data_IF_100795069158
#
_entry.id   IF_100795069158
#
_cell.length_a   1.000
_cell.length_b   1.000
_cell.length_c   1.000
_cell.angle_alpha   90.00
_cell.angle_beta   90.00
_cell.angle_gamma   90.00
#
_symmetry.space_group_name_H-M   'P 1'
#
loop_
_entity.id
_entity.type
_entity.pdbx_description
1 polymer ?
#
# COMPACT_ATOMS: atom_id res chain seq x y z
N UNK A 1 9.65 -16.99 6.75
CA UNK A 1 8.79 -17.10 5.73
C UNK A 1 8.66 -15.78 5.44
N UNK A 2 8.13 -15.46 4.10
CA UNK A 2 8.08 -14.11 3.36
C UNK A 2 6.59 -13.97 3.90
N UNK A 3 6.53 -12.05 4.37
CA UNK A 3 5.02 -11.60 4.65
C UNK A 3 4.31 -11.47 3.30
N UNK A 4 3.01 -10.84 3.51
CA UNK A 4 1.90 -10.85 2.70
C UNK A 4 2.16 -9.30 2.00
N UNK A 5 2.22 -8.91 1.04
CA UNK A 5 2.35 -7.63 0.55
C UNK A 5 1.11 -7.29 -0.60
N UNK A 6 0.80 -6.31 -0.57
CA UNK A 6 -0.67 -5.77 -1.59
C UNK A 6 -0.58 -4.60 -1.30
N UNK A 7 -0.25 -4.39 -2.86
CA UNK A 7 -0.53 -2.67 -3.44
C UNK A 7 -1.22 -2.57 -4.24
N UNK A 8 -1.94 -1.35 -4.99
CA UNK A 8 -3.21 -0.93 -5.07
C UNK A 8 -3.08 0.38 -5.75
N UNK A 9 -3.68 0.65 -7.00
CA UNK A 9 -3.63 2.29 -7.49
C UNK A 9 -4.45 2.75 -7.74
N UNK A 10 -5.13 2.90 -6.48
CA UNK A 10 -6.31 3.74 -5.64
C UNK A 10 -5.53 4.87 -4.98
N UNK A 11 -6.36 5.55 -4.70
CA UNK A 11 -5.94 6.81 -3.61
C UNK A 11 -6.80 6.57 -2.67
N UNK A 12 -6.97 4.70 -2.10
CA UNK A 12 -8.25 4.91 -1.37
C UNK A 12 -8.85 5.84 0.25
N UNK A 13 -7.63 6.95 0.55
CA UNK A 13 -7.74 7.72 1.73
C UNK A 13 -8.44 8.83 1.21
N UNK A 14 -8.53 9.10 0.02
CA UNK A 14 -8.86 10.23 -0.16
C UNK A 14 -10.55 10.28 -0.30
N UNK A 15 -10.96 11.64 0.51
CA UNK A 15 -12.45 11.63 1.03
C UNK A 15 -12.56 11.01 2.37
N UNK A 16 -11.80 10.39 3.07
CA UNK A 16 -11.52 9.61 4.27
C UNK A 16 -12.56 8.65 4.23
N UNK A 17 -12.80 8.01 5.40
CA UNK A 17 -13.94 6.50 5.62
C UNK A 17 -14.91 6.84 4.18
N UNK A 18 -15.06 5.63 3.27
CA UNK A 18 -15.93 5.51 2.59
C UNK A 18 -15.79 7.19 1.23
N UNK A 19 -15.47 7.39 1.09
CA UNK A 19 -14.30 8.52 0.20
C UNK A 19 -14.19 7.85 -1.54
N UNK A 20 -13.28 6.91 -1.27
CA UNK A 20 -13.46 6.31 -2.37
C UNK A 20 -13.52 4.49 -2.00
N UNK A 21 -14.72 4.26 -1.70
CA UNK A 21 -15.30 3.00 -1.66
C UNK A 21 -15.83 2.37 -0.10
N UNK A 22 -16.72 1.41 0.22
CA UNK A 22 -16.72 1.34 1.45
C UNK A 22 -15.50 1.01 2.28
N UNK A 23 -15.81 1.80 3.78
CA UNK A 23 -14.43 1.33 3.99
C UNK A 23 -14.46 -0.45 5.08
N UNK A 24 -15.36 -1.13 4.65
CA UNK A 24 -15.31 -2.19 5.09
C UNK A 24 -14.27 -3.26 4.05
N UNK A 25 -14.13 -2.94 2.61
CA UNK A 25 -13.20 -3.46 1.89
C UNK A 25 -12.05 -3.05 2.55
N UNK A 26 -11.21 -2.11 3.05
CA UNK A 26 -10.24 -1.95 2.99
C UNK A 26 -10.03 -2.59 4.22
N UNK A 27 -10.83 -2.91 5.28
CA UNK A 27 -10.82 -3.44 6.60
C UNK A 27 -10.86 -4.83 6.21
N UNK A 28 -11.17 -5.66 5.25
CA UNK A 28 -10.79 -6.82 5.01
C UNK A 28 -9.91 -7.02 4.25
N UNK A 29 -9.45 -6.50 3.25
CA UNK A 29 -7.82 -6.33 3.01
C UNK A 29 -6.84 -6.46 3.90
N UNK A 30 -6.75 -5.43 4.86
CA UNK A 30 -6.05 -5.13 6.38
C UNK A 30 -6.20 -6.70 7.13
N UNK A 31 -7.05 -7.28 7.09
CA UNK A 31 -7.60 -8.66 8.41
C UNK A 31 -6.83 -9.81 7.24
N UNK A 32 -6.91 -9.10 5.88
CA UNK A 32 -6.34 -10.66 4.83
C UNK A 32 -4.68 -10.29 5.17
N UNK A 33 -4.18 -9.45 5.30
CA UNK A 33 -2.32 -9.61 5.11
C UNK A 33 -2.60 -9.64 7.26
N UNK A 34 -3.19 -9.32 7.96
CA UNK A 34 -2.68 -9.62 9.28
C UNK A 34 -3.03 -10.98 9.51
N UNK A 35 -3.84 -11.50 8.83
CA UNK A 35 -3.83 -12.80 9.18
C UNK A 35 -3.03 -13.81 8.45
N UNK A 36 -2.05 -13.05 7.78
CA UNK A 36 -0.85 -13.77 6.84
C UNK A 36 0.72 -13.37 7.62
N UNK A 37 0.31 -12.69 8.43
CA UNK A 37 1.83 -12.27 9.08
C UNK A 37 2.55 -13.35 9.89
N UNK A 38 3.76 -13.84 10.06
CA UNK A 38 4.01 -14.44 10.25
C UNK A 38 5.11 -14.05 11.94
N UNK A 39 5.81 -12.73 11.62
CA UNK A 39 6.87 -12.39 12.42
C UNK A 39 6.14 -11.76 13.90
N UNK A 40 6.76 -11.65 14.57
CA UNK A 40 6.21 -11.06 16.06
C UNK A 40 6.03 -9.44 15.99
N UNK A 41 5.24 -9.03 16.49
CA UNK A 41 5.10 -7.29 16.58
C UNK A 41 4.18 -7.20 17.04
N UNK A 42 3.49 -5.83 17.10
CA UNK A 42 2.12 -5.22 17.34
C UNK A 42 1.64 -4.62 16.69
N UNK A 43 0.45 -4.09 16.04
CA UNK A 43 0.19 -3.03 15.05
C UNK A 43 0.54 -2.18 13.93
N UNK A 44 0.00 -1.84 13.12
CA UNK A 44 0.09 -1.24 12.36
C UNK A 44 1.49 -0.20 11.86
N UNK A 45 1.94 0.21 11.22
CA UNK A 45 3.03 1.44 10.97
C UNK A 45 2.59 1.76 9.78
N UNK A 46 1.79 3.05 10.16
CA UNK A 46 1.07 3.91 8.95
C UNK A 46 2.25 5.15 8.69
N UNK A 47 2.64 5.02 7.03
CA UNK A 47 3.91 5.88 6.88
C UNK A 47 3.34 6.74 5.56
N UNK A 48 3.29 8.06 6.10
CA UNK A 48 2.63 9.23 5.32
C UNK A 48 1.69 10.07 6.46
N UNK A 49 0.76 8.65 6.99
CA UNK A 49 0.02 9.49 7.70
C UNK A 49 0.15 10.43 8.84
N UNK A 50 -1.20 10.82 10.02
CA UNK A 50 -0.84 11.16 11.34
C UNK A 50 -0.34 12.64 10.81
N UNK A 51 -1.06 13.62 9.98
CA UNK A 51 -0.70 15.12 9.86
C UNK A 51 -1.27 16.34 10.39
N UNK A 52 -2.45 15.73 10.56
CA UNK A 52 -3.05 16.18 11.63
C UNK A 52 -3.96 15.08 12.62
N UNK A 53 -3.82 15.17 13.78
CA UNK A 53 -4.57 14.26 14.65
C UNK A 53 -5.62 14.87 15.79
N UNK A 54 -5.85 16.43 15.48
CA UNK A 54 -6.46 17.34 16.38
C UNK A 54 -7.92 17.62 15.37
N UNK A 55 -9.20 17.60 15.61
CA UNK A 55 -9.83 17.59 14.80
C UNK A 55 -9.91 19.32 14.07
N UNK A 56 -10.37 19.21 13.11
CA UNK A 56 -11.35 17.98 12.56
C UNK A 56 -9.62 17.48 11.91
N UNK A 57 -9.85 16.03 12.13
CA UNK A 57 -8.14 15.91 11.47
C UNK A 57 -8.62 15.43 10.13
N UNK A 58 -7.01 15.03 9.36
CA UNK A 58 -7.22 14.68 8.08
C UNK A 58 -8.00 13.23 7.45
N UNK A 59 -8.09 13.33 6.11
CA UNK A 59 -8.53 12.15 5.83
C UNK A 59 -7.96 10.77 6.19
N UNK A 60 -6.07 10.90 5.45
CA UNK A 60 -5.67 9.61 5.57
C UNK A 60 -5.99 9.22 7.39
N UNK A 61 -5.77 10.47 8.28
CA UNK A 61 -6.33 10.09 9.84
C UNK A 61 -7.34 9.29 10.04
N UNK A 62 -8.30 9.74 9.53
CA UNK A 62 -9.79 9.24 10.13
C UNK A 62 -9.70 7.85 9.65
N UNK A 63 -9.45 8.11 7.93
CA UNK A 63 -9.57 6.47 7.51
C UNK A 63 -8.51 5.45 8.28
N UNK A 64 -7.69 5.42 8.55
CA UNK A 64 -6.77 4.47 8.98
C UNK A 64 -7.20 4.52 10.74
N UNK A 65 -7.74 5.30 11.33
CA UNK A 65 -7.98 5.23 12.98
C UNK A 65 -9.55 4.30 13.20
N UNK A 66 -10.34 4.55 11.83
CA UNK A 66 -11.51 3.73 11.44
C UNK A 66 -11.54 2.82 11.36
N UNK A 67 -9.91 2.16 10.32
CA UNK A 67 -9.83 0.84 9.87
C UNK A 67 -9.41 0.28 11.30
N UNK A 68 -8.45 0.93 12.27
CA UNK A 68 -8.26 0.78 13.39
C UNK A 68 -8.93 0.08 14.62
N UNK A 69 -10.18 1.20 15.09
CA UNK A 69 -10.92 0.88 15.57
C UNK A 69 -11.85 -0.30 15.24
N UNK A 70 -12.19 -0.46 14.11
CA UNK A 70 -12.88 -1.37 13.37
C UNK A 70 -12.17 -3.07 13.42
N UNK A 71 -10.91 -3.07 13.27
CA UNK A 71 -10.24 -4.45 13.30
C UNK A 71 -9.63 -4.51 14.69
N UNK A 72 -9.64 -3.73 16.06
CA UNK A 72 -9.27 -3.96 17.19
C UNK A 72 -7.33 -4.25 17.16
N UNK A 73 -6.63 -3.43 15.70
CA UNK A 73 -4.99 -3.18 15.44
C UNK A 73 -4.71 -1.78 15.52
N UNK A 74 -3.68 -1.80 16.78
CA UNK A 74 -3.84 -0.15 16.89
C UNK A 74 -2.97 0.12 15.73
N UNK A 75 -3.02 1.51 14.71
CA UNK A 75 -2.30 2.06 14.15
C UNK A 75 -0.89 3.20 14.78
N UNK A 76 -0.09 3.09 14.56
CA UNK A 76 1.30 3.69 14.88
C UNK A 76 1.83 4.97 13.26
N UNK A 77 1.58 6.47 13.20
CA UNK A 77 1.90 7.34 12.49
C UNK A 77 3.16 7.60 12.18
N UNK A 78 3.87 7.69 11.04
CA UNK A 78 4.88 8.20 10.84
C UNK A 78 4.82 9.21 9.78
N UNK A 79 5.43 10.56 10.16
CA UNK A 79 5.34 11.22 8.80
C UNK A 79 6.53 12.06 9.03
N UNK A 80 7.38 12.94 8.21
CA UNK A 80 8.20 13.62 8.08
C UNK A 80 9.45 12.81 7.50
N UNK A 81 10.10 13.68 6.74
CA UNK A 81 11.34 12.42 6.16
C UNK A 81 12.26 11.97 7.02
N UNK A 82 12.61 13.40 8.11
CA UNK A 82 13.85 12.89 9.05
C UNK A 82 13.22 11.28 9.93
N UNK A 83 11.73 11.53 10.68
CA UNK A 83 10.92 10.46 11.07
C UNK A 83 10.93 9.05 10.21
N UNK A 84 10.67 9.16 9.06
CA UNK A 84 10.28 7.94 8.33
C UNK A 84 11.79 7.65 8.29
N UNK A 85 13.14 8.58 8.04
CA UNK A 85 14.85 7.65 7.66
C UNK A 85 15.52 6.94 8.73
N UNK A 86 14.60 7.24 10.03
CA UNK A 86 14.60 6.27 11.40
C UNK A 86 14.08 5.86 11.90
N UNK A 87 12.75 5.73 11.26
CA UNK A 87 11.53 5.16 11.96
C UNK A 87 11.90 3.31 12.04
N UNK A 88 12.19 2.43 13.20
CA UNK A 88 12.03 1.54 13.18
C UNK A 88 11.12 0.01 12.79
N UNK A 89 10.95 -0.73 11.98
CA UNK A 89 9.99 -1.44 11.25
C UNK A 89 9.64 -2.66 12.05
N UNK A 90 10.85 -3.41 13.10
CA UNK A 90 11.06 -4.52 13.59
C UNK A 90 9.76 -4.95 14.33
N UNK A 91 8.89 -3.38 15.44
CA UNK A 91 8.65 -3.93 16.12
C UNK A 91 6.88 -4.17 15.66
N UNK A 92 6.72 -3.86 14.47
CA UNK A 92 5.17 -4.05 13.54
C UNK A 92 4.71 -5.46 13.09
N UNK A 93 3.99 -5.36 12.67
CA UNK A 93 3.03 -6.51 12.20
C UNK A 93 2.87 -6.67 10.85
N UNK A 94 2.72 -4.72 10.40
CA UNK A 94 2.67 -4.38 9.45
C UNK A 94 2.82 -2.97 9.14
N UNK A 95 3.36 -2.77 7.56
CA UNK A 95 3.41 -1.54 7.46
C UNK A 95 2.57 -1.13 6.01
N UNK A 96 2.20 -0.11 6.48
CA UNK A 96 0.75 1.13 5.73
C UNK A 96 1.30 1.78 4.26
N UNK A 97 1.64 1.68 3.38
CA UNK A 97 2.20 3.21 2.71
C UNK A 97 1.04 4.13 2.11
N UNK A 98 0.67 5.45 2.59
CA UNK A 98 -0.41 5.93 2.58
C UNK A 98 -0.45 6.06 0.81
N UNK A 99 -2.07 6.89 0.53
CA UNK A 99 -1.59 7.46 -1.14
C UNK A 99 -0.70 8.65 -1.07
N UNK A 100 -0.46 9.00 -2.14
CA UNK A 100 0.40 10.35 -2.60
C UNK A 100 -0.24 11.97 -1.92
N UNK A 101 0.15 12.35 -1.84
CA UNK A 101 0.03 14.19 -1.36
C UNK A 101 -1.04 14.40 -2.77
N UNK A 102 -0.23 14.28 -3.79
CA UNK A 102 -0.87 14.90 -5.18
C UNK A 102 -2.35 14.27 -5.33
N UNK A 103 -2.60 13.29 -5.14
CA UNK A 103 -4.28 13.00 -5.01
C UNK A 103 -4.91 12.80 -3.81
N UNK A 104 -4.22 12.90 -2.90
CA UNK A 104 -5.19 12.84 -1.46
C UNK A 104 -4.53 13.74 -0.88
N UNK A 105 -4.32 15.03 -0.86
CA UNK A 105 -3.89 16.32 -0.07
C UNK A 105 -4.09 16.41 0.92
N UNK A 106 -5.45 15.81 1.97
CA UNK A 106 -5.60 15.56 3.30
C UNK A 106 -4.76 14.24 4.04
N UNK A 107 -3.79 14.82 4.20
CA UNK A 107 -2.36 13.72 5.03
C UNK A 107 -2.00 12.54 4.26
N UNK A 108 -1.79 12.55 2.95
CA UNK A 108 -0.73 11.58 2.09
C UNK A 108 0.41 11.79 1.99
N UNK A 109 1.58 11.06 1.38
CA UNK A 109 2.05 10.85 1.08
C UNK A 109 2.91 12.26 0.90
N UNK A 110 3.93 13.38 1.32
CA UNK A 110 4.55 13.79 0.76
C UNK A 110 5.63 13.63 -0.78
N UNK A 111 6.42 14.18 -1.34
CA UNK A 111 7.54 14.06 -2.31
C UNK A 111 8.94 13.69 -1.45
N UNK A 112 9.13 14.79 -0.15
CA UNK A 112 10.37 14.43 0.18
C UNK A 112 9.80 13.67 1.71
N UNK A 113 8.60 12.87 1.96
CA UNK A 113 8.82 11.55 2.81
C UNK A 113 8.42 9.90 1.30
N UNK A 114 8.75 10.46 0.90
CA UNK A 114 8.83 9.27 -0.60
C UNK A 114 10.32 9.12 -0.67
N UNK A 115 10.80 10.13 -0.97
CA UNK A 115 12.38 10.19 -1.37
C UNK A 115 13.49 9.56 -0.06
N UNK A 116 12.62 9.64 1.65
CA UNK A 116 13.00 9.92 2.66
C UNK A 116 12.80 7.75 2.94
N UNK A 117 11.53 7.27 2.49
CA UNK A 117 11.11 5.81 2.17
C UNK A 117 11.90 5.29 1.30
N UNK A 118 12.11 5.84 -0.05
CA UNK A 118 13.13 5.61 -0.99
C UNK A 118 14.53 4.82 -0.34
N UNK A 119 14.68 5.43 0.58
CA UNK A 119 16.26 4.63 1.25
C UNK A 119 15.87 4.05 2.36
N UNK A 120 14.88 3.43 2.26
CA UNK A 120 15.05 2.05 3.42
C UNK A 120 14.43 1.10 2.86
N UNK A 121 14.59 1.00 1.93
CA UNK A 121 14.56 -0.39 0.26
C UNK A 121 15.14 -1.81 1.43
N UNK A 122 16.01 -1.56 1.94
CA UNK A 122 16.95 -2.79 2.51
C UNK A 122 16.19 -2.95 3.82
N UNK A 123 15.44 -2.25 4.46
CA UNK A 123 14.86 -2.29 5.63
C UNK A 123 13.22 -3.22 5.18
N UNK A 124 12.83 -2.41 4.52
CA UNK A 124 11.44 -3.17 3.64
C UNK A 124 11.27 -4.59 3.64
N UNK A 125 12.39 -4.76 2.89
CA UNK A 125 12.85 -5.91 2.27
C UNK A 125 13.03 -6.90 3.50
N UNK A 126 13.74 -6.63 4.27
CA UNK A 126 13.63 -7.54 5.46
C UNK A 126 12.41 -7.27 6.26
N UNK A 127 11.84 -6.32 6.51
CA UNK A 127 10.59 -6.19 7.16
C UNK A 127 9.63 -7.84 6.45
N UNK A 128 9.57 -7.04 5.32
CA UNK A 128 8.63 -8.55 4.18
C UNK A 128 9.54 -9.78 4.78
N UNK A 129 10.65 -10.37 4.17
CA UNK A 129 11.35 -11.31 4.53
C UNK A 129 11.30 -11.96 5.98
N UNK A 130 10.87 -11.11 7.03
CA UNK A 130 10.99 -11.53 8.46
C UNK A 130 9.62 -11.95 8.52
N UNK A 131 8.54 -11.89 7.43
CA UNK A 131 7.01 -12.58 7.90
C UNK A 131 6.14 -11.25 8.00
N UNK A 132 6.93 -9.52 7.73
CA UNK A 132 5.31 -8.28 8.24
C UNK A 132 5.10 -8.70 6.55
N UNK A 133 3.96 -7.87 7.06
CA UNK A 133 3.06 -7.24 5.68
C UNK A 133 3.38 -6.34 5.25
N UNK A 134 2.76 -5.84 4.05
CA UNK A 134 2.60 -4.37 3.65
C UNK A 134 1.19 -4.70 2.65
N UNK A 135 0.69 -2.93 2.66
CA UNK A 135 -0.21 -2.37 2.35
C UNK A 135 0.31 -1.14 1.46
N UNK A 136 0.46 -1.17 0.17
CA UNK A 136 0.78 0.09 -0.22
C UNK A 136 -0.57 0.95 -1.34
N UNK A 137 -0.98 1.96 -1.23
CA UNK A 137 -1.77 2.80 -2.36
C UNK A 137 -0.85 3.73 -3.32
N UNK A 138 -1.57 4.22 -3.71
CA UNK A 138 -1.20 5.37 -5.36
C UNK A 138 -0.23 5.97 -4.71
N UNK A 139 0.81 5.87 -5.86
CA UNK A 139 1.69 6.84 -5.67
C UNK A 139 1.59 8.10 -6.83
N UNK A 140 0.74 7.96 -7.54
CA UNK A 140 0.46 9.02 -8.69
C UNK A 140 1.25 10.86 -8.01
N UNK A 141 1.68 11.31 -8.91
CA UNK A 141 2.56 12.65 -8.89
C UNK A 141 3.61 12.61 -8.32
N UNK A 142 4.18 11.44 -7.49
CA UNK A 142 5.26 11.26 -6.47
C UNK A 142 6.46 11.05 -7.96
N UNK A 143 7.76 11.47 -7.67
CA UNK A 143 9.31 11.25 -8.97
C UNK A 143 9.06 9.63 -9.27
N UNK A 144 9.43 9.08 -7.55
CA UNK A 144 9.52 7.64 -7.77
C UNK A 144 8.97 6.67 -7.02
N UNK A 145 7.55 6.30 -7.87
CA UNK A 145 6.62 5.82 -7.86
C UNK A 145 7.10 3.94 -7.12
N UNK A 146 6.78 3.62 -6.05
CA UNK A 146 6.76 2.52 -5.32
C UNK A 146 8.51 1.84 -5.25
N UNK A 147 9.44 2.98 -5.48
CA UNK A 147 10.57 2.64 -5.18
C UNK A 147 11.34 2.02 -3.89
N UNK A 148 10.92 2.25 -3.02
CA UNK A 148 10.78 1.98 -1.66
C UNK A 148 10.54 0.29 -1.83
N UNK A 149 10.70 -0.07 -2.87
CA UNK A 149 10.07 -1.66 -2.82
C UNK A 149 11.12 -1.74 -4.22
N UNK A 150 12.36 -1.15 -4.28
CA UNK A 150 13.61 -1.66 -4.99
C UNK A 150 14.02 -2.97 -4.50
N UNK A 151 14.20 -3.16 -2.95
CA UNK A 151 14.96 -4.35 -2.64
C UNK A 151 14.25 -5.63 -2.52
N UNK A 152 12.75 -5.75 -3.01
CA UNK A 152 11.81 -6.93 -3.17
C UNK A 152 11.40 -6.77 -4.42
N UNK A 153 11.69 -6.01 -5.11
CA UNK A 153 11.78 -6.64 -6.81
C UNK A 153 11.75 -5.08 -7.58
N UNK A 154 11.57 -5.22 -8.78
CA UNK A 154 11.12 -4.12 -9.72
C UNK A 154 9.72 -4.19 -10.26
N UNK A 155 9.51 -2.69 -9.93
CA UNK A 155 8.09 -2.39 -10.04
C UNK A 155 8.48 -1.02 -10.81
N UNK A 156 7.19 -1.66 -11.82
CA UNK A 156 7.13 0.09 -12.38
C UNK A 156 5.49 0.12 -12.78
N UNK A 157 5.04 1.54 -13.31
CA UNK A 157 3.50 1.47 -13.33
C UNK A 157 3.06 2.66 -14.21
N UNK A 158 2.16 2.71 -14.88
CA UNK A 158 1.56 4.14 -15.52
C UNK A 158 0.68 4.62 -14.76
N UNK A 159 0.98 5.83 -14.49
CA UNK A 159 0.18 6.56 -13.56
C UNK A 159 -0.42 7.55 -13.99
N UNK A 160 -1.07 8.68 -13.25
CA UNK A 160 -2.06 10.20 -13.86
C UNK A 160 -3.15 9.28 -14.53
N UNK A 161 -3.43 8.27 -14.53
CA UNK A 161 -4.97 7.32 -15.13
C UNK A 161 -5.58 8.41 -14.44
N UNK A 162 -7.10 8.22 -14.66
CA UNK A 162 -8.58 8.47 -14.16
C UNK A 162 -9.34 6.97 -14.75
N UNK A 163 -9.50 6.49 -14.41
CA UNK A 163 -10.38 4.88 -14.44
C UNK A 163 -11.58 4.87 -13.01
N UNK A 164 -12.28 4.03 -13.52
CA UNK A 164 -13.52 3.92 -12.36
C UNK A 164 -14.27 2.33 -12.23
N UNK A 165 -13.87 1.60 -13.26
CA UNK A 165 -14.24 0.04 -12.91
C UNK A 165 -12.80 -0.74 -12.67
N UNK A 166 -12.73 -1.86 -12.06
CA UNK A 166 -11.84 -3.00 -11.47
C UNK A 166 -13.00 -3.84 -12.34
N UNK A 167 -11.95 -5.26 -12.46
CA UNK A 167 -12.33 -6.49 -12.81
C UNK A 167 -11.57 -7.18 -11.21
N UNK A 168 -12.11 -7.48 -10.37
CA UNK A 168 -11.29 -8.37 -9.23
C UNK A 168 -11.10 -9.55 -9.89
N UNK A 169 -9.72 -10.07 -9.25
CA UNK A 169 -9.25 -11.27 -9.94
C UNK A 169 -9.63 -12.89 -8.68
N UNK A 170 -9.70 -13.91 -8.96
CA UNK A 170 -9.62 -15.14 -7.84
C UNK A 170 -9.07 -14.53 -7.01
N UNK A 171 -7.60 -14.31 -7.00
CA UNK A 171 -6.58 -13.60 -5.98
C UNK A 171 -7.31 -12.60 -4.89
N UNK A 172 -7.67 -11.70 -5.81
CA UNK A 172 -7.79 -9.99 -5.34
C UNK A 172 -9.06 -10.43 -4.71
N UNK A 173 -10.28 -11.17 -4.79
CA UNK A 173 -11.27 -11.60 -4.23
C UNK A 173 -11.02 -12.48 -2.74
N UNK A 174 -10.10 -13.29 -2.69
CA UNK A 174 -9.61 -13.90 -1.83
C UNK A 174 -9.35 -13.30 -0.78
N UNK A 175 -8.28 -11.90 -1.31
CA UNK A 175 -7.97 -10.78 0.11
C UNK A 175 -9.10 -9.85 0.34
N UNK A 176 -10.09 -10.05 -0.47
CA UNK A 176 -11.26 -8.65 0.22
C UNK A 176 -11.28 -7.76 -1.08
N UNK A 177 -10.43 -7.77 -1.87
CA UNK A 177 -10.84 -6.97 -2.83
C UNK A 177 -12.37 -7.08 -4.02
N UNK A 178 -13.26 -6.18 -3.86
CA UNK A 178 -14.40 -6.70 -4.56
C UNK A 178 -14.93 -5.29 -5.25
N UNK A 179 -15.56 -5.20 -6.59
CA UNK A 179 -16.13 -4.08 -7.16
C UNK A 179 -17.03 -3.14 -6.45
N UNK A 180 -16.76 -3.20 -5.40
CA UNK A 180 -17.58 -2.21 -4.49
C UNK A 180 -16.35 -1.27 -4.38
N UNK A 181 -15.14 -1.31 -4.65
CA UNK A 181 -13.98 -0.58 -5.73
C UNK A 181 -13.94 0.07 -6.52
N UNK A 182 -15.21 -0.17 -7.37
CA UNK A 182 -15.68 0.66 -9.00
C UNK A 182 -15.85 2.18 -8.63
N UNK A 183 -15.13 2.99 -8.24
CA UNK A 183 -15.12 4.16 -7.36
C UNK A 183 -14.35 5.25 -8.67
N UNK A 184 -14.86 6.49 -8.32
CA UNK A 184 -14.07 7.72 -9.40
C UNK A 184 -13.18 8.40 -8.35
N UNK A 185 -11.92 7.97 -8.35
CA UNK A 185 -10.75 7.42 -9.25
C UNK A 185 -9.93 6.64 -8.77
N UNK A 186 -8.75 5.80 -9.63
CA UNK A 186 -7.98 4.96 -9.63
C UNK A 186 -6.65 5.70 -10.28
N UNK A 187 -5.69 5.44 -10.29
CA UNK A 187 -4.46 6.49 -11.02
C UNK A 187 -3.81 5.31 -11.57
N UNK A 188 -3.26 4.71 -11.20
CA UNK A 188 -2.40 3.79 -11.43
C UNK A 188 -2.76 2.01 -11.98
N UNK A 189 -1.84 1.69 -12.87
CA UNK A 189 -1.76 0.37 -13.33
C UNK A 189 -0.52 -0.36 -13.32
N UNK A 190 -0.34 -1.27 -12.85
CA UNK A 190 1.37 -2.06 -12.50
C UNK A 190 1.93 -3.03 -13.90
N UNK A 191 2.90 -1.92 -14.97
CA UNK A 191 3.28 -2.53 -16.01
C UNK A 191 4.43 -3.71 -15.83
N UNK A 192 5.14 -3.51 -14.79
CA UNK A 192 6.03 -4.91 -14.79
C UNK A 192 6.38 -4.88 -13.07
N UNK A 193 6.53 -6.27 -12.31
CA UNK A 193 6.44 -6.55 -11.21
C UNK A 193 7.08 -7.92 -10.83
N UNK A 194 7.53 -8.77 -9.73
CA UNK A 194 8.04 -9.74 -9.69
C UNK A 194 7.16 -10.34 -9.41
N UNK A 195 7.65 -12.17 -10.70
CA UNK A 195 6.32 -12.89 -10.86
C UNK A 195 5.54 -13.66 -9.59
N UNK A 196 6.32 -13.24 -8.44
CA UNK A 196 5.80 -13.96 -7.22
C UNK A 196 4.52 -13.14 -6.70
N UNK A 197 4.86 -12.44 -7.15
CA UNK A 197 3.22 -11.45 -6.64
C UNK A 197 1.87 -11.66 -7.85
N UNK A 198 0.79 -11.88 -7.36
CA UNK A 198 -0.35 -12.39 -8.57
C UNK A 198 -0.91 -10.85 -8.94
N UNK A 199 -1.96 -11.14 -10.00
CA UNK A 199 -2.44 -10.11 -10.35
C UNK A 199 -4.04 -9.98 -9.23
N UNK A 200 -4.31 -9.00 -8.75
CA UNK A 200 -5.35 -8.76 -8.02
C UNK A 200 -6.52 -8.46 -8.54
N UNK A 201 -6.57 -7.62 -9.12
CA UNK A 201 -7.60 -6.71 -10.18
C UNK A 201 -7.19 -6.27 -11.50
N UNK A 202 -7.78 -6.15 -12.32
CA UNK A 202 -7.50 -5.13 -13.78
C UNK A 202 -8.04 -4.47 -13.67
N UNK A 203 -7.47 -3.35 -14.39
CA UNK A 203 -8.41 -1.79 -14.80
C UNK A 203 -9.39 -2.44 -16.07
N UNK A 204 -10.42 -1.98 -15.86
CA UNK A 204 -11.66 -2.58 -16.31
C UNK A 204 -12.38 -1.57 -17.27
N UNK A 205 -12.04 -0.29 -16.97
CA UNK A 205 -12.88 0.77 -17.63
C UNK A 205 -11.89 0.90 -19.42
N UNK A 206 -13.25 0.75 -19.96
CA UNK A 206 -12.99 0.35 -21.65
C UNK A 206 -12.91 2.05 -22.05
N UNK A 207 -11.77 1.55 -23.06
CA UNK A 207 -11.02 2.79 -23.58
C UNK A 207 -10.17 3.56 -22.42
N UNK A 208 -9.71 3.20 -21.67
CA UNK A 208 -8.84 3.97 -20.93
C UNK A 208 -7.51 3.03 -21.21
N UNK A 209 -5.99 3.88 -21.27
CA UNK A 209 -5.20 3.69 -21.23
C UNK A 209 -4.42 2.44 -20.90
N UNK A 210 -4.98 2.41 -19.88
CA UNK A 210 -4.76 1.10 -18.69
C UNK A 210 -5.43 -0.06 -18.55
N UNK A 211 -6.27 -0.47 -19.58
CA UNK A 211 -7.83 -0.97 -19.74
C UNK A 211 -6.74 -2.90 -19.86
N UNK A 212 -7.42 -3.75 -19.06
CA UNK A 212 -6.79 -4.92 -18.96
C UNK A 212 -5.42 -5.18 -18.14
N UNK A 213 -4.67 -3.41 -17.91
CA UNK A 213 -3.64 -3.63 -17.16
C UNK A 213 -4.03 -3.61 -15.37
N UNK A 214 -2.99 -4.93 -14.76
CA UNK A 214 -3.11 -4.69 -13.47
C UNK A 214 -3.08 -3.62 -12.66
N UNK A 215 -4.12 -3.61 -12.08
CA UNK A 215 -4.88 -2.10 -10.93
C UNK A 215 -4.43 -2.59 -9.66
N UNK A 216 -4.22 -3.71 -9.51
CA UNK A 216 -4.00 -4.23 -8.19
C UNK A 216 -3.30 -5.53 -8.01
N UNK A 217 -2.08 -5.95 -7.47
CA UNK A 217 -1.01 -6.63 -7.62
C UNK A 217 -0.73 -7.36 -5.79
N UNK A 218 -0.58 -8.41 -5.33
CA UNK A 218 -0.16 -8.83 -4.17
C UNK A 218 0.25 -10.65 -4.09
N UNK A 219 0.57 -10.44 -2.91
CA UNK A 219 0.56 -12.73 -2.40
C UNK A 219 0.68 -12.60 -0.96
N UNK A 220 0.49 -13.52 -0.88
CA UNK A 220 -0.25 -13.98 0.64
C UNK A 220 1.28 -14.22 1.37
N UNK A 221 2.49 -14.58 0.69
CA UNK A 221 3.93 -15.31 1.01
C UNK A 221 4.84 -14.81 0.02
N UNK A 222 5.69 -13.13 0.55
CA UNK A 222 6.39 -13.07 -0.54
C UNK A 222 7.80 -13.29 0.55
N UNK A 223 8.51 -14.62 -0.52
CA UNK A 223 9.96 -14.48 -0.26
C UNK A 223 10.45 -13.60 -0.85
N UNK A 224 11.02 -12.40 -0.77
CA UNK A 224 12.03 -11.75 -1.61
C UNK A 224 13.38 -12.24 -1.50
N UNK A 225 14.00 -12.31 -2.98
CA UNK A 225 15.34 -12.82 -3.41
C UNK A 225 16.38 -11.94 -2.53
N UNK A 226 16.99 -12.10 -1.57
CA UNK A 226 18.27 -11.46 -0.76
C UNK A 226 19.79 -11.38 -1.96
N UNK A 227 19.48 -10.54 -2.38
CA UNK A 227 20.71 -10.59 -3.72
C UNK A 227 22.30 -10.67 -2.73
N UNK A 228 22.47 -12.06 -2.08
CA UNK A 228 23.21 -11.91 -1.79
C UNK A 228 24.63 -11.84 -2.70
N UNK A 229 25.65 -11.36 -1.93
CA UNK A 229 27.11 -11.35 -1.93
C UNK A 229 27.46 -12.48 -2.15
N UNK A 230 28.56 -12.23 -2.96
CA UNK A 230 29.56 -12.85 -3.99
C UNK A 230 30.00 -14.02 -2.73
N UNK A 231 29.77 -15.00 -2.69
CA UNK A 231 30.87 -15.92 -2.03
C UNK A 231 32.03 -16.45 -3.10
N UNK A 232 32.49 -15.65 -3.13
CA UNK A 232 33.97 -16.43 -3.55
C UNK A 232 35.26 -15.44 -3.02
#
# INVERSE_FOLDING_TARGET
MGGPLILMGIDAEDGGPGGHGPITVYENIVNSILSDVTKAGSGILVIGGGKDTTPPVDNVTDFWDTISTAIGVPVTYVNGAAAIATQPFSSFLMLAVVSSEPQTPSGGLTELENLSLNTRQTDIANFINSGGGLLGFSQTGLTTQFAYLGGVGSITTTSGLNYNTIAPTPAGTAVGITTDLNVDFWHEVFNTFPAFLQILALNDTVGNPGFGIPAAIGGAEVVVPIRGISLF
#
